data_IF_926307620836
#
_entry.id   IF_926307620836
#
_cell.length_a   1.000
_cell.length_b   1.000
_cell.length_c   1.000
_cell.angle_alpha   90.00
_cell.angle_beta   90.00
_cell.angle_gamma   90.00
#
_symmetry.space_group_name_H-M   'P 1'
#
loop_
_entity.id
_entity.type
_entity.pdbx_description
1 polymer ?
#
# COMPACT_ATOMS: atom_id res chain seq x y z
N UNK A 1 -29.90 17.31 0.38
CA UNK A 1 -30.49 17.09 1.19
C UNK A 1 -31.47 16.43 1.71
N UNK A 2 -31.47 15.35 3.02
CA UNK A 2 -31.90 14.22 3.90
C UNK A 2 -32.32 12.78 3.46
N UNK A 3 -31.49 11.81 3.70
CA UNK A 3 -31.58 11.53 4.92
C UNK A 3 -33.01 10.35 5.43
N UNK A 4 -32.97 8.88 5.28
CA UNK A 4 -33.82 8.18 5.88
C UNK A 4 -33.23 6.79 6.57
N UNK A 5 -33.14 6.56 7.66
CA UNK A 5 -32.91 5.15 8.68
C UNK A 5 -34.56 4.74 8.28
N UNK A 6 -34.94 3.42 8.12
CA UNK A 6 -36.18 2.40 8.63
C UNK A 6 -35.40 1.08 9.48
N UNK A 7 -35.73 0.79 10.55
CA UNK A 7 -36.08 -0.13 11.08
C UNK A 7 -37.23 -1.35 11.34
N UNK A 8 -37.11 -2.33 11.92
CA UNK A 8 -38.10 -3.10 11.92
C UNK A 8 -37.82 -4.48 10.84
N UNK A 9 -37.36 -5.71 11.81
CA UNK A 9 -37.60 -6.75 12.69
C UNK A 9 -38.96 -7.34 11.90
N UNK A 10 -38.82 -8.56 11.95
CA UNK A 10 -40.08 -9.49 12.02
C UNK A 10 -39.10 -10.99 12.49
N UNK A 11 -40.06 -11.53 13.62
CA UNK A 11 -39.32 -12.69 14.12
C UNK A 11 -40.36 -13.50 14.26
N UNK A 12 -40.05 -15.16 14.14
CA UNK A 12 -40.50 -16.03 14.74
C UNK A 12 -39.92 -17.52 14.32
N UNK A 13 -39.80 -18.13 15.43
CA UNK A 13 -39.95 -19.34 16.57
C UNK A 13 -38.77 -20.27 15.66
N UNK A 14 -38.07 -20.78 16.69
CA UNK A 14 -37.70 -21.96 17.70
C UNK A 14 -38.06 -23.46 17.03
N UNK A 15 -36.59 -24.41 16.82
CA UNK A 15 -36.75 -25.85 17.34
C UNK A 15 -35.27 -26.25 18.14
N UNK A 16 -35.79 -26.58 19.11
CA UNK A 16 -34.82 -27.09 20.31
C UNK A 16 -33.71 -28.33 19.46
N UNK A 17 -33.00 -28.77 19.88
CA UNK A 17 -32.08 -30.08 20.28
C UNK A 17 -30.64 -29.63 20.72
N UNK A 18 -30.34 -30.09 21.92
CA UNK A 18 -29.37 -30.03 22.85
C UNK A 18 -28.57 -31.64 22.39
N UNK A 19 -27.48 -31.14 22.06
CA UNK A 19 -26.25 -32.34 22.58
C UNK A 19 -25.13 -31.63 23.10
N UNK A 20 -24.48 -32.16 23.48
CA UNK A 20 -23.32 -31.65 24.66
C UNK A 20 -22.08 -31.67 24.38
N UNK A 21 -21.15 -30.61 25.06
CA UNK A 21 -19.80 -30.15 25.22
C UNK A 21 -19.05 -30.75 24.29
N UNK A 22 -17.97 -29.73 23.53
CA UNK A 22 -16.71 -29.50 23.53
C UNK A 22 -16.38 -28.10 23.02
N UNK A 23 -16.27 -27.64 23.74
CA UNK A 23 -16.28 -25.75 23.85
C UNK A 23 -14.10 -25.74 24.20
N UNK A 24 -13.52 -26.18 23.51
CA UNK A 24 -12.02 -25.62 23.38
C UNK A 24 -12.01 -24.17 22.86
N UNK A 25 -11.48 -23.14 23.83
CA UNK A 25 -11.50 -22.23 23.46
C UNK A 25 -9.85 -22.39 23.11
N UNK A 26 -10.16 -22.28 21.75
CA UNK A 26 -9.03 -21.98 20.91
C UNK A 26 -8.57 -20.65 20.78
N UNK A 27 -7.55 -20.62 22.23
CA UNK A 27 -7.34 -19.21 21.78
C UNK A 27 -6.44 -18.71 20.92
N UNK A 28 -7.49 -17.95 20.23
CA UNK A 28 -6.79 -17.03 19.14
C UNK A 28 -6.25 -15.95 19.86
N UNK A 29 -4.56 -16.20 19.63
CA UNK A 29 -3.64 -15.28 20.41
C UNK A 29 -3.58 -14.32 19.01
N UNK A 30 -3.96 -13.11 19.74
CA UNK A 30 -4.34 -12.08 18.35
C UNK A 30 -2.56 -11.53 18.27
N UNK A 31 -1.81 -12.45 17.93
CA UNK A 31 -0.26 -11.99 17.58
C UNK A 31 -0.42 -10.70 17.29
N UNK A 32 -0.10 -9.33 18.27
CA UNK A 32 0.51 -8.30 17.86
C UNK A 32 1.68 -8.17 17.29
N UNK A 33 1.71 -7.96 16.32
CA UNK A 33 2.71 -8.30 15.04
C UNK A 33 3.73 -6.73 15.20
N UNK A 34 4.45 -6.70 16.22
CA UNK A 34 5.63 -5.63 16.27
C UNK A 34 6.19 -5.28 15.14
N UNK A 35 6.37 -3.89 15.10
CA UNK A 35 7.51 -4.24 13.71
C UNK A 35 8.61 -3.82 13.78
N UNK A 36 9.46 -5.21 13.53
CA UNK A 36 10.59 -5.60 13.36
C UNK A 36 11.66 -5.08 12.78
N UNK A 37 12.59 -4.65 13.95
CA UNK A 37 13.61 -4.17 13.09
C UNK A 37 14.28 -5.29 11.86
N UNK A 38 14.84 -4.29 10.64
CA UNK A 38 15.20 -4.95 9.42
C UNK A 38 16.86 -4.26 9.01
N UNK A 39 17.96 -4.94 8.73
CA UNK A 39 18.83 -4.42 8.38
C UNK A 39 18.60 -3.84 7.11
N UNK A 40 19.29 -3.27 6.41
CA UNK A 40 19.51 -1.84 5.66
C UNK A 40 20.88 -2.67 4.67
N UNK A 41 20.22 -3.37 4.15
CA UNK A 41 20.77 -4.23 2.58
C UNK A 41 19.41 -5.09 2.15
N UNK A 42 19.80 -5.72 0.66
CA UNK A 42 18.54 -6.35 0.02
C UNK A 42 18.00 -7.83 0.96
N UNK A 43 16.92 -7.40 0.55
CA UNK A 43 15.95 -8.57 1.02
C UNK A 43 15.86 -10.08 0.06
N UNK A 44 16.55 -10.90 0.60
CA UNK A 44 16.79 -12.21 -0.31
C UNK A 44 15.70 -12.91 -0.51
N UNK A 45 14.60 -12.99 0.46
CA UNK A 45 13.30 -13.59 0.54
C UNK A 45 12.91 -13.00 -0.67
N UNK A 46 12.65 -13.59 -1.61
CA UNK A 46 11.63 -12.75 -2.91
C UNK A 46 10.25 -12.17 -1.98
N UNK A 47 9.61 -12.92 -1.51
CA UNK A 47 7.85 -12.68 -0.69
C UNK A 47 8.12 -11.46 -0.15
N UNK A 48 9.30 -11.78 1.08
CA UNK A 48 9.41 -10.49 1.70
C UNK A 48 9.63 -9.18 0.94
N UNK A 49 10.46 -9.68 0.17
CA UNK A 49 11.24 -7.87 -0.39
C UNK A 49 9.57 -7.48 -1.38
N UNK A 50 8.67 -8.57 -2.14
CA UNK A 50 7.65 -7.45 -2.49
C UNK A 50 7.09 -6.99 -1.78
N UNK A 51 6.36 -7.65 -1.07
CA UNK A 51 5.47 -7.20 0.26
C UNK A 51 6.51 -6.00 0.71
N UNK A 52 7.28 -5.83 1.09
CA UNK A 52 8.28 -4.74 1.77
C UNK A 52 8.17 -3.29 0.51
N UNK A 53 8.37 -3.72 -0.57
CA UNK A 53 8.89 -3.00 -1.46
C UNK A 53 7.06 -2.25 -1.87
N UNK A 54 6.25 -2.91 -2.12
CA UNK A 54 4.68 -2.45 -1.79
C UNK A 54 4.75 -1.81 -0.63
N UNK A 55 5.20 -1.68 0.61
CA UNK A 55 4.65 -0.97 1.84
C UNK A 55 5.90 0.34 1.62
N UNK A 56 6.79 0.22 1.35
CA UNK A 56 7.83 1.44 1.86
C UNK A 56 7.26 2.07 0.33
N UNK A 57 7.34 1.58 -0.56
CA UNK A 57 6.81 2.62 -1.61
C UNK A 57 5.39 3.70 -1.57
N UNK A 58 4.57 2.97 -1.05
CA UNK A 58 3.25 3.42 -0.90
C UNK A 58 3.87 4.49 0.75
N UNK A 59 4.52 4.79 1.51
CA UNK A 59 4.83 4.81 2.76
C UNK A 59 5.99 6.36 1.98
N UNK A 60 6.78 6.49 1.08
CA UNK A 60 7.58 7.39 0.72
C UNK A 60 6.87 8.18 -0.23
N UNK A 61 6.11 7.62 -1.23
CA UNK A 61 5.17 8.61 -1.46
C UNK A 61 4.11 9.02 -1.16
N UNK A 62 3.83 8.91 -0.06
CA UNK A 62 2.53 9.71 1.21
C UNK A 62 4.12 10.65 1.58
N UNK A 63 4.95 10.15 1.98
CA UNK A 63 6.36 11.29 2.59
C UNK A 63 6.16 12.92 1.57
N UNK A 64 6.28 12.32 0.05
CA UNK A 64 6.73 13.37 -1.01
C UNK A 64 5.28 14.44 -1.03
N UNK A 65 4.34 13.67 -0.96
CA UNK A 65 3.32 14.18 -1.24
C UNK A 65 2.96 15.13 -0.07
N UNK A 66 2.99 14.37 1.17
CA UNK A 66 2.78 15.70 2.50
C UNK A 66 3.92 16.73 2.77
N UNK A 67 5.10 16.17 1.98
CA UNK A 67 6.17 17.65 1.89
C UNK A 67 5.74 18.38 1.09
N UNK A 68 5.17 18.06 -0.27
CA UNK A 68 4.60 19.13 -1.37
C UNK A 68 3.81 20.02 -0.84
N UNK A 69 3.32 19.33 0.10
CA UNK A 69 2.26 20.47 0.76
C UNK A 69 2.30 21.16 2.05
N UNK A 70 3.35 20.68 2.53
CA UNK A 70 3.68 21.11 3.63
C UNK A 70 4.37 22.41 3.44
N UNK A 71 5.20 22.56 2.15
CA UNK A 71 6.18 23.39 2.09
C UNK A 71 6.07 24.32 1.40
N UNK A 72 5.19 23.88 0.10
CA UNK A 72 4.88 24.58 -1.46
C UNK A 72 6.42 24.08 -2.02
N UNK A 73 7.46 22.93 -1.54
CA UNK A 73 8.06 22.91 -2.53
C UNK A 73 7.73 21.97 -3.95
N UNK A 74 8.07 22.07 -4.71
CA UNK A 74 8.24 21.21 -6.13
C UNK A 74 9.25 19.54 -6.00
N UNK A 75 8.70 18.62 -5.98
CA UNK A 75 9.01 17.38 -5.75
C UNK A 75 8.81 16.58 -6.83
N UNK A 76 9.61 15.36 -7.03
CA UNK A 76 9.71 14.81 -8.08
C UNK A 76 9.94 13.42 -7.19
N UNK A 77 9.70 11.95 -7.18
CA UNK A 77 10.01 11.10 -7.13
C UNK A 77 9.83 9.82 -8.13
N UNK A 78 10.60 9.15 -8.16
CA UNK A 78 10.77 8.14 -9.70
C UNK A 78 11.51 6.47 -9.08
N UNK A 79 10.41 5.54 -8.87
CA UNK A 79 10.69 4.47 -8.24
C UNK A 79 10.39 3.16 -9.45
N UNK A 80 11.74 2.67 -9.90
CA UNK A 80 11.56 1.37 -10.41
C UNK A 80 11.30 0.08 -9.86
N UNK A 81 10.59 -0.87 -10.07
CA UNK A 81 10.43 -2.39 -9.75
C UNK A 81 11.48 -3.15 -10.26
N UNK A 82 12.28 -4.11 -9.84
CA UNK A 82 12.57 -5.13 -10.75
C UNK A 82 11.76 -5.93 -11.73
N UNK A 83 10.07 -5.25 -11.62
CA UNK A 83 9.42 -5.93 -13.20
C UNK A 83 9.69 -4.92 -14.11
N UNK A 84 10.69 -3.79 -13.91
CA UNK A 84 10.35 -2.63 -15.17
C UNK A 84 9.28 -1.72 -14.79
N UNK A 85 8.19 -1.71 -13.51
CA UNK A 85 7.27 -0.83 -13.67
C UNK A 85 8.05 0.66 -13.07
N UNK A 86 7.39 1.72 -13.57
CA UNK A 86 7.79 2.71 -13.12
C UNK A 86 6.76 3.71 -12.33
N UNK A 87 6.68 3.37 -11.27
CA UNK A 87 5.61 4.25 -9.92
C UNK A 87 6.82 6.09 -9.74
N UNK A 88 5.30 6.86 -10.13
CA UNK A 88 5.94 8.13 -9.83
C UNK A 88 4.97 8.78 -8.97
N UNK A 89 5.70 10.00 -8.02
CA UNK A 89 5.11 11.16 -7.79
C UNK A 89 5.54 12.52 -8.39
N UNK A 90 4.70 13.50 -8.74
CA UNK A 90 5.57 14.63 -9.46
C UNK A 90 4.46 15.81 -8.87
N UNK A 91 4.99 17.10 -8.52
CA UNK A 91 4.15 18.31 -8.71
C UNK A 91 4.04 18.90 -9.94
N UNK A 92 3.00 19.78 -9.98
CA UNK A 92 3.03 20.24 -11.50
C UNK A 92 3.86 20.84 -12.18
N UNK A 93 4.78 21.34 -11.47
CA UNK A 93 5.52 22.07 -12.44
C UNK A 93 6.59 21.05 -12.79
N UNK A 94 7.05 19.55 -11.80
CA UNK A 94 7.80 18.71 -12.50
C UNK A 94 7.49 17.68 -13.57
N UNK A 95 5.99 17.92 -13.71
CA UNK A 95 5.24 16.90 -14.58
C UNK A 95 5.41 16.35 -15.92
N UNK A 96 5.89 17.61 -16.30
CA UNK A 96 6.60 17.59 -18.22
C UNK A 96 7.83 16.22 -17.95
N UNK A 97 8.58 16.56 -16.98
CA UNK A 97 9.81 15.22 -16.91
C UNK A 97 9.25 14.03 -17.26
N UNK A 98 7.80 13.71 -16.92
CA UNK A 98 7.57 11.96 -17.12
C UNK A 98 6.38 11.99 -18.17
N UNK A 99 5.63 13.16 -18.71
CA UNK A 99 4.90 13.24 -19.72
C UNK A 99 5.19 13.73 -20.83
N UNK A 100 6.33 14.28 -20.62
CA UNK A 100 6.69 14.67 -22.48
C UNK A 100 7.70 13.58 -23.32
N UNK A 101 7.91 13.67 -24.20
CA UNK A 101 9.00 12.49 -25.24
C UNK A 101 9.75 12.63 -24.78
N UNK A 102 10.67 13.79 -24.83
CA UNK A 102 11.97 13.98 -24.19
C UNK A 102 12.40 13.19 -22.98
N UNK A 103 11.20 13.74 -22.09
CA UNK A 103 11.29 12.99 -20.33
C UNK A 103 11.45 11.59 -20.37
N UNK A 104 10.32 11.01 -21.37
CA UNK A 104 10.24 9.65 -21.16
C UNK A 104 11.48 8.93 -21.68
N UNK A 105 12.20 9.64 -22.63
CA UNK A 105 12.82 8.78 -23.12
C UNK A 105 15.14 8.70 -22.63
N UNK A 106 14.52 10.41 -21.76
CA UNK A 106 15.73 10.29 -20.77
C UNK A 106 15.88 8.94 -19.79
N UNK A 107 14.18 8.80 -19.29
CA UNK A 107 13.73 7.92 -17.92
C UNK A 107 14.52 6.51 -18.92
N UNK A 108 13.71 6.16 -20.45
CA UNK A 108 14.16 5.02 -20.61
C UNK A 108 15.03 4.50 -21.19
N UNK A 109 16.03 5.65 -21.65
CA UNK A 109 17.61 5.25 -21.62
C UNK A 109 18.41 4.98 -20.09
N UNK A 110 18.16 5.55 -19.13
CA UNK A 110 18.48 5.20 -18.22
C UNK A 110 17.94 3.66 -17.43
N UNK A 111 16.99 2.99 -17.76
CA UNK A 111 16.62 2.07 -17.28
C UNK A 111 16.81 0.47 -18.41
N UNK A 112 17.02 1.08 -19.93
CA UNK A 112 17.64 0.20 -20.59
C UNK A 112 19.32 -0.35 -20.78
N UNK A 113 19.98 1.04 -19.99
CA UNK A 113 21.01 0.55 -20.32
C UNK A 113 21.67 -0.03 -18.83
N UNK A 114 21.00 -0.64 -18.10
CA UNK A 114 20.92 -1.12 -16.73
C UNK A 114 19.91 -2.39 -16.27
N UNK A 115 19.57 -2.84 -17.03
CA UNK A 115 18.83 -4.12 -17.40
C UNK A 115 19.65 -5.18 -18.24
#
# INVERSE_FOLDING_TARGET
>A
MNMQNRSGEDGESVTVQGTSRSTTPSSVMEVKTTKRKVNIKLIANRTRRHVTFAKRRHGIMKKAYELSVLTGANVMLLILSKSGLVYTFTTPKLEPFIRDEEGKKLIRRCLEEHL
#
